data_IF_252405333966
#
_entry.id   IF_252405333966
#
_cell.length_a   1.000
_cell.length_b   1.000
_cell.length_c   1.000
_cell.angle_alpha   90.00
_cell.angle_beta   90.00
_cell.angle_gamma   90.00
#
_symmetry.space_group_name_H-M   'P 1'
#
loop_
_entity.id
_entity.type
_entity.pdbx_description
1 polymer ?
#
# COMPACT_ATOMS: atom_id res chain seq x y z
N UNK A 1 45.20 -4.40 -48.72
CA UNK A 1 44.48 -3.40 -47.24
C UNK A 1 43.28 -3.01 -47.74
N UNK A 2 42.03 -3.07 -46.46
CA UNK A 2 40.61 -3.11 -46.41
C UNK A 2 40.17 -4.59 -47.14
N UNK A 3 40.03 -5.47 -46.54
CA UNK A 3 38.69 -6.82 -46.27
C UNK A 3 38.36 -7.42 -46.04
N UNK A 4 39.25 -6.89 -44.44
CA UNK A 4 39.23 -7.71 -43.18
C UNK A 4 38.40 -6.98 -42.17
N UNK A 5 38.37 -6.08 -41.94
CA UNK A 5 37.53 -5.43 -40.89
C UNK A 5 36.04 -5.29 -41.07
N UNK A 6 35.18 -5.47 -42.20
CA UNK A 6 33.90 -5.39 -41.66
C UNK A 6 33.31 -6.78 -41.73
N UNK A 7 33.58 -7.64 -41.27
CA UNK A 7 33.13 -8.97 -40.98
C UNK A 7 33.00 -9.57 -39.13
N UNK A 8 33.63 -8.01 -38.93
CA UNK A 8 34.08 -7.92 -37.12
C UNK A 8 32.70 -7.50 -36.47
N UNK A 9 32.11 -6.35 -36.65
CA UNK A 9 31.18 -5.81 -36.51
C UNK A 9 29.82 -6.42 -36.29
N UNK A 10 29.68 -7.19 -37.69
CA UNK A 10 28.28 -7.52 -37.74
C UNK A 10 27.83 -8.88 -36.72
N UNK A 11 28.70 -9.35 -36.22
CA UNK A 11 28.67 -10.77 -35.07
C UNK A 11 28.27 -10.10 -33.34
N UNK A 12 28.03 -8.82 -33.72
CA UNK A 12 28.20 -8.47 -32.06
C UNK A 12 26.43 -7.82 -31.94
N UNK A 13 25.51 -7.82 -33.29
CA UNK A 13 24.48 -7.58 -33.13
C UNK A 13 23.53 -8.70 -33.21
N UNK A 14 23.51 -10.12 -33.42
CA UNK A 14 22.78 -11.22 -33.47
C UNK A 14 22.77 -11.43 -31.75
N UNK A 15 23.77 -11.06 -30.66
CA UNK A 15 23.88 -11.99 -29.85
C UNK A 15 23.28 -11.03 -28.30
N UNK A 16 22.38 -10.15 -28.99
CA UNK A 16 21.87 -8.77 -28.00
C UNK A 16 19.93 -9.21 -27.73
N UNK A 17 19.90 -10.37 -28.44
CA UNK A 17 18.31 -10.45 -28.45
C UNK A 17 17.82 -12.04 -27.83
N UNK A 18 19.04 -12.26 -26.67
CA UNK A 18 18.72 -13.45 -26.10
C UNK A 18 19.00 -13.04 -24.56
N UNK A 19 18.73 -11.92 -24.24
CA UNK A 19 18.75 -11.12 -22.87
C UNK A 19 17.83 -10.09 -22.86
N UNK A 20 16.55 -10.73 -23.30
CA UNK A 20 15.09 -9.99 -22.42
C UNK A 20 14.90 -11.25 -21.29
N UNK A 21 15.74 -10.49 -19.98
CA UNK A 21 15.34 -11.80 -19.09
C UNK A 21 13.40 -11.43 -18.08
N UNK A 22 12.82 -12.12 -18.17
CA UNK A 22 11.88 -12.71 -16.94
C UNK A 22 10.74 -11.40 -16.88
N UNK A 23 10.02 -12.40 -16.36
CA UNK A 23 8.93 -11.70 -15.55
C UNK A 23 7.94 -10.56 -15.95
N UNK A 24 7.16 -11.19 -17.17
CA UNK A 24 5.59 -11.27 -17.43
C UNK A 24 4.81 -12.05 -16.44
N UNK A 25 5.41 -12.19 -14.99
CA UNK A 25 4.73 -12.69 -13.32
C UNK A 25 3.73 -10.99 -13.97
N UNK A 26 2.32 -11.29 -14.62
CA UNK A 26 1.62 -10.52 -14.42
C UNK A 26 0.95 -11.48 -13.26
N UNK A 27 1.65 -11.12 -12.20
CA UNK A 27 0.53 -11.22 -10.63
C UNK A 27 -0.48 -9.70 -11.13
N UNK A 28 -1.31 -10.44 -11.45
CA UNK A 28 -2.58 -10.70 -11.07
C UNK A 28 -2.63 -9.81 -9.21
N UNK A 29 -2.25 -9.06 -8.79
CA UNK A 29 -2.08 -8.63 -7.25
C UNK A 29 -3.71 -8.52 -7.12
N UNK A 30 -3.84 -9.23 -6.36
CA UNK A 30 -5.69 -8.94 -5.88
C UNK A 30 -5.58 -7.43 -5.55
N UNK A 31 -6.24 -6.67 -6.74
CA UNK A 31 -6.58 -5.53 -6.37
C UNK A 31 -8.48 -5.53 -6.03
N UNK A 32 -8.17 -5.85 -4.71
CA UNK A 32 -9.48 -5.88 -3.20
C UNK A 32 -8.84 -6.80 -2.24
N UNK A 33 -7.90 -6.53 -1.06
CA UNK A 33 -7.74 -7.25 -0.10
C UNK A 33 -7.77 -6.33 1.02
N UNK A 34 -9.36 -5.97 1.48
CA UNK A 34 -9.78 -5.57 2.65
C UNK A 34 -8.94 -6.15 3.79
N UNK A 35 -8.57 -5.29 4.31
CA UNK A 35 -7.80 -6.08 5.85
C UNK A 35 -8.32 -6.86 6.34
N UNK A 36 -8.11 -8.32 6.03
CA UNK A 36 -8.43 -9.87 7.51
C UNK A 36 -9.42 -9.21 8.29
N UNK A 37 -11.11 -9.41 8.48
CA UNK A 37 -11.85 -9.47 10.08
C UNK A 37 -10.94 -10.50 11.16
N UNK A 38 -10.96 -9.63 12.19
CA UNK A 38 -11.55 -10.43 13.14
C UNK A 38 -13.01 -11.32 13.23
N UNK A 39 -13.06 -12.79 13.16
CA UNK A 39 -14.47 -13.72 13.34
C UNK A 39 -15.55 -12.87 14.51
N UNK A 40 -16.91 -13.45 14.19
CA UNK A 40 -17.57 -12.32 15.22
C UNK A 40 -17.64 -13.41 16.99
N UNK A 41 -16.62 -14.10 17.13
CA UNK A 41 -16.02 -14.91 18.13
C UNK A 41 -15.26 -14.77 18.86
N UNK A 42 -14.46 -14.04 17.68
CA UNK A 42 -13.06 -13.15 18.30
C UNK A 42 -12.95 -11.87 18.61
N UNK A 43 -12.53 -11.80 20.17
CA UNK A 43 -12.31 -10.25 20.90
C UNK A 43 -11.48 -9.36 19.99
N UNK A 44 -11.90 -8.54 19.84
CA UNK A 44 -11.69 -7.30 18.39
C UNK A 44 -11.38 -5.84 19.24
N UNK A 45 -10.42 -4.88 19.06
CA UNK A 45 -11.14 -3.15 18.85
C UNK A 45 -11.30 -3.19 17.99
N UNK A 46 -11.64 -1.98 17.75
CA UNK A 46 -12.55 -0.62 16.78
C UNK A 46 -11.20 0.52 16.51
N UNK A 47 -11.34 0.75 15.40
CA UNK A 47 -10.93 1.50 14.46
C UNK A 47 -11.37 2.53 13.53
N UNK A 48 -11.89 3.78 14.28
CA UNK A 48 -12.37 4.77 13.24
C UNK A 48 -10.95 5.63 12.47
N UNK A 49 -11.52 6.14 11.29
CA UNK A 49 -10.73 7.20 10.40
C UNK A 49 -11.94 8.43 10.21
N UNK A 50 -10.92 9.23 10.18
CA UNK A 50 -11.75 10.87 9.72
C UNK A 50 -11.89 10.57 8.54
N UNK A 51 -13.13 11.61 7.80
CA UNK A 51 -13.26 11.14 6.70
C UNK A 51 -12.32 11.98 5.27
N UNK A 52 -11.23 13.09 6.17
CA UNK A 52 -9.77 13.52 6.00
C UNK A 52 -8.67 12.40 5.44
N UNK A 53 -8.53 11.27 6.08
CA UNK A 53 -7.85 10.17 6.12
C UNK A 53 -8.18 8.84 5.80
N UNK A 54 -7.27 8.60 4.65
CA UNK A 54 -7.27 6.77 4.37
C UNK A 54 -6.27 5.86 4.92
N UNK A 55 -6.85 4.92 5.66
CA UNK A 55 -6.00 3.99 5.94
C UNK A 55 -5.35 3.27 4.67
N UNK A 56 -4.22 2.94 4.43
CA UNK A 56 -3.45 2.69 3.20
C UNK A 56 -2.30 1.27 3.34
N UNK A 57 -1.97 1.08 4.70
CA UNK A 57 -1.57 -0.28 5.20
C UNK A 57 -2.23 -0.75 6.52
N UNK A 58 -2.51 -1.74 6.87
CA UNK A 58 -2.46 -2.27 7.91
C UNK A 58 -1.68 -3.43 8.55
N UNK A 59 -0.31 -3.44 9.66
CA UNK A 59 0.63 -4.37 9.36
C UNK A 59 1.40 -4.92 8.10
N UNK A 60 1.82 -6.00 7.93
CA UNK A 60 2.29 -6.19 6.35
C UNK A 60 1.60 -5.69 5.35
N UNK A 61 -0.30 -5.43 5.17
CA UNK A 61 -0.99 -5.34 4.35
C UNK A 61 -1.27 -4.14 3.85
N UNK A 62 -0.95 -3.88 2.60
CA UNK A 62 -1.30 -3.00 1.48
C UNK A 62 -2.73 -2.45 1.53
N UNK A 63 -3.44 -1.84 1.70
CA UNK A 63 -4.70 -1.10 1.11
C UNK A 63 -5.00 -0.64 -0.17
N UNK A 64 -5.88 -0.97 -0.95
CA UNK A 64 -6.30 0.02 -2.14
C UNK A 64 -6.52 1.24 -1.33
N UNK A 65 -6.20 2.46 -2.20
CA UNK A 65 -6.81 3.86 -1.79
C UNK A 65 -8.13 4.36 -2.50
N UNK A 66 -8.17 3.30 -3.31
CA UNK A 66 -9.83 2.93 -3.95
C UNK A 66 -10.40 2.75 -2.88
N UNK A 67 -10.50 2.10 -1.83
CA UNK A 67 -11.73 1.84 -0.61
C UNK A 67 -11.59 2.82 0.71
N UNK A 68 -12.15 3.31 0.89
CA UNK A 68 -12.57 4.29 1.97
C UNK A 68 -13.08 3.20 3.26
N UNK A 69 -11.80 3.29 4.08
CA UNK A 69 -12.29 2.34 5.70
C UNK A 69 -12.74 3.37 6.41
N UNK A 70 -13.68 3.13 7.09
CA UNK A 70 -13.88 4.44 7.44
C UNK A 70 -13.93 3.86 9.81
N UNK A 71 -14.64 2.56 9.41
CA UNK A 71 -14.73 1.73 10.47
C UNK A 71 -13.77 -0.15 10.22
N UNK A 72 -13.26 -0.29 11.13
CA UNK A 72 -11.98 -1.21 11.19
C UNK A 72 -11.96 -2.12 12.39
N UNK A 73 -12.23 -3.82 12.31
CA UNK A 73 -12.20 -4.38 13.40
C UNK A 73 -10.97 -5.00 13.28
N UNK A 74 -9.80 -4.88 14.44
CA UNK A 74 -8.32 -5.47 14.45
C UNK A 74 -8.32 -6.12 15.94
N UNK A 75 -7.39 -7.36 15.93
CA UNK A 75 -7.44 -8.46 17.33
C UNK A 75 -6.74 -7.28 17.84
N UNK A 76 -6.33 -7.36 19.30
CA UNK A 76 -5.79 -7.10 20.54
C UNK A 76 -4.41 -7.18 19.98
N UNK A 77 -3.75 -6.38 20.40
CA UNK A 77 -2.26 -6.24 20.42
C UNK A 77 -1.42 -5.05 19.65
N UNK A 78 -0.30 -5.35 19.14
CA UNK A 78 0.54 -4.23 18.64
C UNK A 78 0.25 -4.52 17.17
N UNK A 79 -0.09 -3.01 16.36
CA UNK A 79 -0.24 -2.89 14.57
C UNK A 79 0.46 -1.73 14.07
N UNK A 80 1.14 -2.04 12.96
CA UNK A 80 1.37 -0.56 12.67
C UNK A 80 0.59 0.14 11.30
N UNK A 81 0.30 0.97 11.70
CA UNK A 81 -0.87 1.76 10.72
C UNK A 81 -0.02 2.40 9.43
N UNK A 82 -0.39 2.91 8.35
CA UNK A 82 -0.43 4.09 7.27
C UNK A 82 -1.11 4.09 6.80
N UNK A 83 -1.39 5.80 7.18
CA UNK A 83 -2.41 6.83 6.22
C UNK A 83 -2.07 7.29 5.06
N UNK A 84 -2.71 8.17 4.19
CA UNK A 84 -3.04 8.71 3.21
C UNK A 84 -3.32 9.93 3.66
N UNK A 85 -3.36 11.00 3.92
CA UNK A 85 -4.27 12.32 4.05
C UNK A 85 -4.94 12.86 2.66
N UNK A 86 -6.81 12.66 2.58
CA UNK A 86 -7.42 13.24 1.47
C UNK A 86 -8.22 14.30 2.06
N UNK A 87 -8.37 14.95 0.75
CA UNK A 87 -9.00 16.69 0.61
C UNK A 87 -10.98 16.11 0.92
N UNK A 88 -11.28 15.48 1.38
CA UNK A 88 -12.04 15.15 2.07
C UNK A 88 -13.06 15.04 3.39
N UNK A 89 -14.20 15.90 3.56
CA UNK A 89 -14.75 16.25 5.31
C UNK A 89 -14.32 17.58 5.05
N UNK A 90 -14.52 17.86 6.46
CA UNK A 90 -14.42 19.10 7.17
C UNK A 90 -12.66 19.63 7.96
N UNK A 91 -12.33 18.44 8.07
CA UNK A 91 -11.14 18.30 8.02
C UNK A 91 -10.58 18.35 7.16
N UNK A 92 -10.94 18.13 6.35
CA UNK A 92 -9.43 18.37 4.96
C UNK A 92 -8.65 19.13 4.38
N UNK A 93 -7.79 19.26 4.22
CA UNK A 93 -6.51 20.28 3.69
C UNK A 93 -5.97 19.47 2.32
N UNK A 94 -6.69 20.79 1.47
CA UNK A 94 -6.00 20.56 0.53
C UNK A 94 -4.15 20.83 -0.04
N UNK A 95 -3.52 21.44 0.70
CA UNK A 95 -2.17 21.08 0.96
C UNK A 95 -2.11 19.86 1.35
N UNK A 96 -2.40 19.25 2.16
CA UNK A 96 -1.62 17.70 2.84
C UNK A 96 -2.29 16.69 2.10
N UNK A 97 -3.76 16.74 0.97
CA UNK A 97 -3.55 16.24 0.32
C UNK A 97 -3.01 14.79 -0.79
N UNK A 98 -2.77 13.61 -0.53
CA UNK A 98 -1.92 12.97 -0.87
C UNK A 98 -0.83 12.66 -0.19
N UNK A 99 -0.65 13.29 0.80
CA UNK A 99 0.38 12.85 1.79
C UNK A 99 0.01 12.17 2.54
N UNK A 100 1.61 10.87 2.36
CA UNK A 100 1.78 9.73 3.11
C UNK A 100 2.07 9.68 4.48
N UNK A 101 1.58 9.21 5.77
CA UNK A 101 2.04 9.16 6.71
C UNK A 101 3.45 8.53 7.12
N UNK A 102 4.24 8.31 7.95
CA UNK A 102 5.02 7.61 8.35
C UNK A 102 4.46 6.08 9.17
N UNK A 103 5.43 5.37 9.35
CA UNK A 103 3.87 4.05 9.73
C UNK A 103 4.13 4.66 11.43
N UNK A 104 3.06 3.95 11.78
CA UNK A 104 2.34 4.36 13.16
C UNK A 104 1.97 2.87 13.87
N UNK A 105 2.82 3.26 14.71
CA UNK A 105 2.74 1.57 16.04
C UNK A 105 1.99 1.87 16.76
N UNK A 106 0.84 1.39 17.05
CA UNK A 106 -0.10 1.85 18.14
C UNK A 106 -0.45 0.05 18.55
N UNK A 107 -1.26 0.20 20.25
CA UNK A 107 -1.17 -1.12 21.16
C UNK A 107 -2.64 -1.27 21.15
N UNK A 108 -3.74 -1.99 20.08
CA UNK A 108 -4.78 -2.21 20.65
C UNK A 108 -5.11 -3.00 21.83
N UNK A 109 -6.36 -2.85 22.80
CA UNK A 109 -7.00 -3.66 23.62
C UNK A 109 -8.20 -3.77 23.18
N UNK A 110 -8.74 -4.79 23.56
CA UNK A 110 -9.78 -5.63 23.65
C UNK A 110 -11.09 -4.55 24.14
N UNK A 111 -12.36 -4.48 23.03
CA UNK A 111 -13.43 -3.77 23.84
C UNK A 111 -12.98 -1.88 23.44
N UNK A 112 -11.96 -1.58 23.03
CA UNK A 112 -11.53 -0.42 22.64
C UNK A 112 -11.97 0.12 21.47
N UNK A 113 -12.34 1.83 21.76
CA UNK A 113 -12.54 2.23 20.03
C UNK A 113 -11.43 3.25 19.76
N UNK A 114 -10.96 3.35 18.69
CA UNK A 114 -9.75 4.40 18.63
C UNK A 114 -10.00 5.15 17.37
N UNK A 115 -9.77 6.58 17.69
CA UNK A 115 -10.56 7.34 16.63
C UNK A 115 -9.38 8.13 16.25
N UNK A 116 -9.22 8.13 14.68
CA UNK A 116 -7.93 8.95 14.13
C UNK A 116 -8.59 10.05 13.67
N UNK A 117 -7.70 11.08 13.43
CA UNK A 117 -8.43 12.01 12.52
C UNK A 117 -7.29 12.91 12.13
N UNK A 118 -7.58 13.73 10.62
CA UNK A 118 -6.39 14.38 10.27
C UNK A 118 -6.08 15.56 11.18
N UNK A 119 -4.73 15.53 11.67
CA UNK A 119 -4.35 17.48 11.95
C UNK A 119 -3.66 17.38 11.39
N UNK A 120 -4.20 19.18 10.38
CA UNK A 120 -3.27 19.42 9.17
C UNK A 120 -2.79 20.63 9.87
#
# INVERSE_FOLDING_TARGET
MAAAFHQWLWRWFGLSLLCLPLCLGVGCADKSVLPSQPEPAESYAILKFSAAMQLVALDQQTIDTAVAIRTLRVRPGQHMLRFLHVNNGPEGSPRHAGQRTDPFVFEAFEGLIYEFEAKT
#
